data_IF_613114378124
#
_entry.id   IF_613114378124
#
_cell.length_a   1.000
_cell.length_b   1.000
_cell.length_c   1.000
_cell.angle_alpha   90.00
_cell.angle_beta   90.00
_cell.angle_gamma   90.00
#
_symmetry.space_group_name_H-M   'P 1'
#
loop_
_entity.id
_entity.type
_entity.pdbx_description
1 polymer ?
#
# COMPACT_ATOMS: atom_id res chain seq x y z
N UNK A 1 -43.87 -8.10 -22.35
CA UNK A 1 -42.88 -8.01 -22.73
C UNK A 1 -41.87 -8.62 -21.67
N UNK A 2 -41.86 -10.11 -21.47
CA UNK A 2 -41.24 -11.01 -20.53
C UNK A 2 -39.79 -10.85 -20.48
N UNK A 3 -39.09 -10.41 -19.69
CA UNK A 3 -37.63 -10.72 -19.34
C UNK A 3 -37.15 -11.82 -19.65
N UNK A 4 -37.14 -12.78 -20.82
CA UNK A 4 -36.90 -14.22 -20.73
C UNK A 4 -35.20 -14.30 -21.16
N UNK A 5 -34.62 -13.36 -20.85
CA UNK A 5 -33.07 -13.19 -21.04
C UNK A 5 -32.28 -13.36 -19.35
N UNK A 6 -33.25 -13.46 -18.45
CA UNK A 6 -33.05 -13.52 -17.05
C UNK A 6 -32.57 -14.87 -16.58
N UNK A 7 -33.12 -16.18 -17.07
CA UNK A 7 -33.12 -17.41 -16.59
C UNK A 7 -32.05 -17.82 -17.30
N UNK A 8 -31.79 -17.61 -18.76
CA UNK A 8 -30.12 -17.92 -19.03
C UNK A 8 -28.54 -17.20 -18.91
N UNK A 9 -28.76 -16.24 -18.22
CA UNK A 9 -27.91 -16.09 -17.34
C UNK A 9 -27.46 -16.50 -15.87
N UNK A 10 -28.77 -17.23 -15.59
CA UNK A 10 -28.82 -17.97 -13.95
C UNK A 10 -28.27 -19.31 -14.54
N UNK A 11 -28.88 -19.81 -15.71
CA UNK A 11 -27.62 -21.21 -15.68
C UNK A 11 -26.65 -21.03 -16.71
N UNK A 12 -25.41 -19.96 -16.20
CA UNK A 12 -24.06 -19.85 -16.14
C UNK A 12 -23.25 -21.43 -16.05
N UNK A 13 -22.74 -21.92 -16.76
CA UNK A 13 -22.16 -23.07 -16.45
C UNK A 13 -20.91 -22.81 -15.64
N UNK A 14 -20.08 -23.32 -15.04
CA UNK A 14 -19.45 -22.87 -13.51
C UNK A 14 -18.07 -22.62 -13.74
N UNK A 15 -17.86 -22.94 -15.33
CA UNK A 15 -16.95 -22.94 -15.99
C UNK A 15 -16.72 -21.33 -16.64
N UNK A 16 -17.85 -20.99 -16.94
CA UNK A 16 -18.26 -19.64 -17.58
C UNK A 16 -17.51 -18.99 -16.66
N UNK A 17 -18.74 -18.88 -15.46
CA UNK A 17 -18.65 -18.02 -14.23
C UNK A 17 -17.00 -17.63 -13.63
N UNK A 18 -16.26 -19.13 -13.61
CA UNK A 18 -15.33 -19.13 -13.53
C UNK A 18 -14.01 -17.78 -14.36
N UNK A 19 -14.34 -18.25 -16.01
CA UNK A 19 -13.84 -17.68 -16.54
C UNK A 19 -14.08 -15.81 -16.75
N UNK A 20 -14.84 -15.86 -16.68
CA UNK A 20 -14.73 -14.05 -16.44
C UNK A 20 -14.86 -13.68 -15.31
N UNK A 21 -15.16 -13.80 -14.34
CA UNK A 21 -14.58 -13.44 -12.76
C UNK A 21 -12.85 -13.50 -12.61
N UNK A 22 -12.44 -14.83 -12.68
CA UNK A 22 -11.18 -14.33 -12.96
C UNK A 22 -10.11 -13.66 -14.23
N UNK A 23 -11.16 -13.81 -15.54
CA UNK A 23 -10.74 -12.80 -16.51
C UNK A 23 -10.89 -10.82 -15.66
N UNK A 24 -11.75 -10.56 -15.13
CA UNK A 24 -12.34 -9.58 -14.29
C UNK A 24 -11.11 -9.08 -13.43
N UNK A 25 -10.78 -9.94 -12.88
CA UNK A 25 -10.28 -9.88 -11.63
C UNK A 25 -8.52 -9.55 -12.13
N UNK A 26 -7.72 -10.46 -13.06
CA UNK A 26 -6.86 -10.11 -13.31
C UNK A 26 -6.42 -8.92 -14.71
N UNK A 27 -8.03 -8.45 -15.21
CA UNK A 27 -7.81 -7.25 -15.88
C UNK A 27 -7.90 -5.73 -15.05
N UNK A 28 -7.75 -6.21 -13.24
CA UNK A 28 -7.63 -5.47 -12.23
C UNK A 28 -8.92 -4.76 -12.03
N UNK A 29 -10.06 -5.57 -12.34
CA UNK A 29 -11.21 -5.26 -11.29
C UNK A 29 -11.19 -5.60 -9.91
N UNK A 30 -11.42 -4.96 -9.25
CA UNK A 30 -11.60 -5.43 -7.79
C UNK A 30 -12.93 -6.38 -6.93
N UNK A 31 -12.44 -7.25 -8.04
CA UNK A 31 -13.96 -8.81 -7.62
C UNK A 31 -13.19 -9.73 -7.07
N UNK A 32 -13.51 -10.79 -6.30
CA UNK A 32 -12.64 -11.52 -5.79
C UNK A 32 -13.09 -13.44 -6.32
N UNK A 33 -11.93 -13.71 -7.09
CA UNK A 33 -12.25 -14.69 -8.06
C UNK A 33 -12.36 -15.70 -6.96
N UNK A 34 -10.94 -16.25 -6.06
CA UNK A 34 -10.87 -17.01 -5.02
C UNK A 34 -12.66 -17.68 -3.95
N UNK A 35 -13.43 -16.78 -4.05
CA UNK A 35 -14.53 -17.48 -3.66
C UNK A 35 -15.24 -17.99 -4.76
N UNK A 36 -15.21 -17.33 -5.74
CA UNK A 36 -16.32 -18.06 -7.10
C UNK A 36 -15.47 -19.35 -7.88
N UNK A 37 -14.00 -19.29 -7.48
CA UNK A 37 -13.66 -20.68 -7.69
C UNK A 37 -13.75 -21.54 -6.72
N UNK A 38 -13.62 -21.64 -5.21
CA UNK A 38 -14.11 -22.40 -4.37
C UNK A 38 -15.58 -23.05 -4.17
N UNK A 39 -16.41 -22.07 -4.47
CA UNK A 39 -17.93 -22.01 -4.65
C UNK A 39 -18.13 -23.20 -5.83
N UNK A 40 -17.54 -22.71 -6.99
CA UNK A 40 -17.51 -24.05 -8.02
C UNK A 40 -17.47 -25.01 -7.81
N UNK A 41 -16.06 -24.93 -7.19
CA UNK A 41 -15.25 -26.50 -7.25
C UNK A 41 -16.05 -27.25 -6.12
N UNK A 42 -16.42 -26.87 -5.15
CA UNK A 42 -17.46 -27.18 -3.99
C UNK A 42 -18.23 -27.85 -4.17
N UNK A 43 -19.04 -27.64 -5.49
CA UNK A 43 -20.22 -28.23 -6.28
C UNK A 43 -19.64 -29.24 -7.37
N UNK A 44 -18.31 -29.54 -7.52
CA UNK A 44 -17.93 -30.30 -8.79
C UNK A 44 -18.34 -31.69 -8.42
N UNK A 45 -18.91 -32.54 -9.30
CA UNK A 45 -19.28 -33.97 -9.13
C UNK A 45 -18.41 -34.96 -9.02
N UNK A 46 -17.41 -34.26 -9.98
CA UNK A 46 -15.64 -34.97 -10.21
C UNK A 46 -15.13 -34.25 -10.97
N UNK A 47 -13.40 -35.20 -10.47
CA UNK A 47 -11.73 -34.80 -10.89
C UNK A 47 -12.38 -33.72 -12.31
N UNK A 48 -13.15 -34.57 -12.84
CA UNK A 48 -12.87 -33.79 -14.53
C UNK A 48 -13.77 -32.67 -14.34
N UNK A 49 -14.90 -32.02 -14.15
CA UNK A 49 -15.62 -30.75 -13.57
C UNK A 49 -14.24 -29.90 -12.70
N UNK A 50 -13.33 -30.45 -11.78
CA UNK A 50 -12.14 -29.59 -11.62
C UNK A 50 -11.52 -29.20 -12.39
N UNK A 51 -10.87 -30.50 -13.29
CA UNK A 51 -10.02 -30.15 -14.40
C UNK A 51 -10.50 -28.77 -15.44
N UNK A 52 -12.12 -28.76 -15.89
CA UNK A 52 -12.48 -27.91 -16.58
C UNK A 52 -12.72 -26.50 -16.08
N UNK A 53 -12.87 -26.32 -14.62
CA UNK A 53 -12.93 -25.50 -13.88
C UNK A 53 -11.08 -24.68 -14.11
N UNK A 54 -10.51 -25.47 -13.48
CA UNK A 54 -8.70 -25.03 -13.82
C UNK A 54 -8.06 -24.62 -14.95
N UNK A 55 -9.07 -25.48 -16.27
CA UNK A 55 -8.53 -25.07 -17.83
C UNK A 55 -9.25 -23.38 -17.93
N UNK A 56 -10.69 -23.24 -17.25
CA UNK A 56 -11.07 -22.05 -17.65
C UNK A 56 -10.52 -20.59 -17.11
N UNK A 57 -10.09 -21.00 -15.61
CA UNK A 57 -9.19 -19.81 -14.92
C UNK A 57 -7.94 -19.81 -15.40
N UNK A 58 -7.13 -20.76 -15.40
CA UNK A 58 -5.75 -20.63 -16.58
C UNK A 58 -6.23 -19.96 -17.63
N UNK A 59 -6.77 -20.37 -18.65
CA UNK A 59 -6.83 -19.29 -19.51
C UNK A 59 -7.13 -18.24 -19.31
N UNK A 60 -8.34 -17.66 -18.57
CA UNK A 60 -8.43 -16.31 -18.06
C UNK A 60 -7.99 -15.64 -17.95
N UNK A 61 -6.84 -16.03 -17.23
CA UNK A 61 -5.81 -15.85 -16.53
C UNK A 61 -4.71 -15.09 -17.10
N UNK A 62 -4.30 -16.08 -18.02
CA UNK A 62 -3.21 -16.07 -19.51
C UNK A 62 -3.69 -14.60 -20.62
N UNK A 63 -4.76 -14.87 -20.48
CA UNK A 63 -5.07 -13.63 -21.36
C UNK A 63 -5.65 -12.40 -21.48
N UNK A 64 -5.44 -12.58 -19.86
CA UNK A 64 -5.62 -10.78 -18.95
C UNK A 64 -3.73 -10.77 -19.10
N UNK A 65 -2.94 -11.90 -18.15
CA UNK A 65 -1.93 -11.18 -17.98
C UNK A 65 -0.93 -11.21 -19.41
N UNK A 66 -1.15 -11.60 -20.32
CA UNK A 66 -0.67 -11.45 -21.93
C UNK A 66 -1.23 -9.48 -22.78
N UNK A 67 -2.17 -9.43 -21.87
CA UNK A 67 -2.98 -8.31 -22.30
C UNK A 67 -2.26 -7.19 -21.71
N UNK A 68 -1.26 -7.50 -20.21
CA UNK A 68 -0.84 -6.46 -19.43
C UNK A 68 0.83 -6.31 -19.91
N UNK A 69 1.43 -7.77 -20.50
CA UNK A 69 2.33 -7.85 -20.86
C UNK A 69 2.99 -7.66 -21.43
N UNK A 70 1.94 -7.53 -22.86
CA UNK A 70 2.37 -6.51 -24.23
C UNK A 70 2.09 -5.37 -23.89
N UNK A 71 0.77 -4.73 -22.87
CA UNK A 71 0.67 -3.16 -22.77
C UNK A 71 2.16 -2.88 -22.34
N UNK A 72 2.75 -3.93 -21.12
CA UNK A 72 3.95 -2.98 -21.10
C UNK A 72 5.19 -3.01 -21.91
N UNK A 73 5.33 -4.08 -22.93
CA UNK A 73 6.20 -4.00 -23.74
C UNK A 73 5.74 -2.94 -24.87
N UNK A 74 5.22 -2.49 -24.73
CA UNK A 74 4.56 -1.35 -25.47
C UNK A 74 4.65 -0.18 -25.39
N UNK A 75 4.47 -0.20 -24.09
CA UNK A 75 4.42 1.31 -23.49
C UNK A 75 5.03 1.51 -22.76
N UNK A 76 6.07 0.72 -22.05
CA UNK A 76 7.06 0.60 -20.92
C UNK A 76 6.69 1.18 -19.69
N UNK A 77 7.49 1.85 -19.12
CA UNK A 77 7.26 1.90 -17.45
C UNK A 77 5.91 3.13 -17.62
N UNK A 78 5.45 3.99 -18.48
CA UNK A 78 4.32 4.96 -18.87
C UNK A 78 3.09 3.93 -18.41
N UNK A 79 2.70 2.64 -18.85
CA UNK A 79 1.78 1.96 -18.07
C UNK A 79 1.70 1.25 -16.80
N UNK A 80 2.87 1.48 -15.67
CA UNK A 80 3.50 1.56 -14.30
C UNK A 80 3.36 2.71 -13.89
N UNK A 81 3.02 3.86 -14.49
CA UNK A 81 3.14 4.90 -13.77
C UNK A 81 1.52 5.16 -13.88
N UNK A 82 0.86 4.67 -14.69
CA UNK A 82 -1.22 4.44 -14.65
C UNK A 82 -1.36 4.04 -13.75
N UNK A 83 -0.99 2.60 -13.87
CA UNK A 83 -1.54 1.45 -12.36
C UNK A 83 -1.12 2.29 -10.95
N UNK A 84 0.03 2.40 -11.06
CA UNK A 84 1.09 3.00 -9.40
C UNK A 84 0.43 4.67 -9.24
N UNK A 85 -0.41 5.56 -10.24
CA UNK A 85 -0.78 6.59 -9.67
C UNK A 85 -2.46 6.53 -8.98
N UNK A 86 -2.89 4.97 -8.71
CA UNK A 86 -3.82 4.52 -8.03
C UNK A 86 -3.24 4.25 -6.74
N UNK A 87 -1.82 4.19 -6.54
CA UNK A 87 -1.56 3.61 -5.42
C UNK A 87 -1.29 4.92 -5.02
N UNK A 88 -0.95 4.81 -2.99
CA UNK A 88 -0.97 6.10 -2.37
C UNK A 88 0.65 6.43 -2.63
N UNK A 89 1.38 5.66 -2.75
CA UNK A 89 2.92 5.75 -3.30
C UNK A 89 3.32 5.61 -4.96
N UNK A 90 3.45 6.15 -5.54
CA UNK A 90 3.67 5.47 -6.74
C UNK A 90 5.06 5.16 -7.11
N UNK A 91 5.93 6.48 -6.61
CA UNK A 91 7.64 5.75 -7.10
C UNK A 91 7.78 4.76 -6.13
N UNK A 92 7.37 4.62 -4.69
CA UNK A 92 7.98 3.41 -4.22
C UNK A 92 7.15 1.85 -4.73
N UNK A 93 5.60 2.35 -5.53
CA UNK A 93 5.13 1.05 -5.98
C UNK A 93 6.52 0.73 -7.38
N UNK A 94 6.98 1.75 -8.46
CA UNK A 94 7.87 1.17 -9.32
C UNK A 94 8.87 0.48 -9.19
N UNK A 95 9.72 1.17 -7.98
CA UNK A 95 10.99 0.88 -7.83
C UNK A 95 10.44 -0.83 -6.83
N UNK A 96 9.86 -1.03 -5.80
CA UNK A 96 9.79 -2.06 -4.95
C UNK A 96 8.85 -3.32 -6.46
N UNK A 97 8.30 -3.04 -7.19
CA UNK A 97 8.15 -3.95 -7.92
C UNK A 97 9.33 -4.48 -8.94
N UNK A 98 9.69 -3.79 -9.73
CA UNK A 98 11.38 -3.82 -10.31
C UNK A 98 12.23 -4.61 -9.61
N UNK A 99 12.57 -4.17 -8.67
CA UNK A 99 13.78 -4.35 -7.44
C UNK A 99 13.32 -6.40 -7.07
N UNK A 100 12.24 -6.57 -7.38
CA UNK A 100 11.60 -7.70 -6.61
C UNK A 100 11.63 -8.63 -8.01
N UNK A 101 11.30 -8.02 -9.16
CA UNK A 101 11.65 -8.96 -10.53
C UNK A 101 13.24 -8.80 -11.09
N UNK A 102 13.98 -8.49 -10.65
CA UNK A 102 15.45 -7.98 -11.10
C UNK A 102 16.19 -9.13 -10.21
N UNK A 103 15.43 -9.38 -8.55
CA UNK A 103 15.89 -10.22 -8.06
C UNK A 103 15.60 -11.79 -7.85
N UNK A 104 13.79 -12.21 -8.50
CA UNK A 104 13.14 -13.33 -8.71
C UNK A 104 13.15 -13.54 -10.18
N UNK A 105 13.19 -12.94 -11.14
CA UNK A 105 13.20 -13.04 -12.27
C UNK A 105 11.68 -13.47 -12.69
N UNK A 106 11.66 -15.15 -13.37
CA UNK A 106 10.29 -15.34 -13.72
C UNK A 106 9.81 -16.05 -12.40
N UNK A 107 10.18 -16.18 -11.39
CA UNK A 107 9.51 -16.86 -10.32
C UNK A 107 8.42 -15.52 -9.92
N UNK A 108 8.56 -14.17 -9.86
CA UNK A 108 8.06 -13.11 -9.32
C UNK A 108 6.75 -13.55 -9.69
N UNK A 109 6.92 -14.23 -11.09
CA UNK A 109 5.17 -13.99 -11.66
C UNK A 109 4.33 -15.32 -10.93
N UNK A 110 5.03 -16.03 -10.68
CA UNK A 110 4.37 -17.26 -10.03
C UNK A 110 4.05 -17.10 -8.30
N UNK A 111 5.27 -16.81 -7.49
CA UNK A 111 4.83 -16.42 -6.47
C UNK A 111 4.00 -14.91 -6.18
N UNK A 112 3.75 -14.02 -7.33
CA UNK A 112 3.15 -12.76 -7.29
C UNK A 112 1.55 -12.76 -7.13
N UNK A 113 1.09 -14.09 -7.67
CA UNK A 113 0.17 -14.77 -8.29
C UNK A 113 -1.01 -14.54 -6.54
N UNK A 114 -0.55 -14.89 -4.94
CA UNK A 114 -0.48 -15.34 -4.51
C UNK A 114 -0.58 -13.68 -3.35
N UNK A 115 -0.02 -12.73 -3.97
CA UNK A 115 -0.11 -11.47 -3.34
C UNK A 115 -1.18 -10.52 -4.08
N UNK A 116 -2.13 -10.12 -3.79
CA UNK A 116 -2.74 -9.28 -3.97
C UNK A 116 -2.34 -7.65 -4.34
N UNK A 117 -3.23 -7.65 -5.52
CA UNK A 117 -2.20 -6.13 -6.74
C UNK A 117 -1.08 -6.11 -7.04
N UNK A 118 -0.06 -7.54 -6.43
CA UNK A 118 1.31 -7.64 -7.22
C UNK A 118 0.89 -8.57 -8.42
N UNK A 119 0.51 -9.29 -8.54
CA UNK A 119 -0.25 -9.95 -9.41
C UNK A 119 -0.94 -9.30 -10.95
N UNK A 120 -1.54 -7.89 -10.54
CA UNK A 120 -1.62 -7.45 -11.57
C UNK A 120 -0.23 -6.09 -12.40
N UNK A 121 0.51 -5.79 -11.37
CA UNK A 121 1.48 -5.47 -11.70
C UNK A 121 2.91 -5.83 -12.72
N UNK A 122 2.66 -7.09 -11.73
CA UNK A 122 3.78 -8.30 -12.20
C UNK A 122 4.19 -8.06 -14.23
N UNK A 123 2.56 -8.35 -14.83
CA UNK A 123 2.91 -8.90 -16.09
C UNK A 123 3.20 -7.33 -16.65
N UNK A 124 2.42 -6.32 -16.74
CA UNK A 124 3.24 -5.43 -17.81
C UNK A 124 4.88 -4.82 -16.88
N UNK A 125 5.06 -5.35 -15.92
CA UNK A 125 6.55 -4.90 -15.52
C UNK A 125 7.79 -6.17 -16.01
N UNK A 126 7.77 -7.50 -16.45
CA UNK A 126 7.77 -8.16 -17.09
C UNK A 126 8.12 -7.99 -18.66
N UNK A 127 6.96 -7.14 -19.48
CA UNK A 127 6.97 -6.88 -20.59
C UNK A 127 7.76 -5.52 -20.71
N UNK A 128 7.90 -4.76 -19.84
CA UNK A 128 8.77 -3.42 -19.91
C UNK A 128 10.09 -3.79 -19.86
N UNK A 129 10.37 -5.26 -18.81
CA UNK A 129 12.07 -5.40 -18.94
C UNK A 129 12.24 -6.15 -19.93
N UNK A 130 11.47 -6.77 -21.46
CA UNK A 130 11.77 -7.39 -22.48
C UNK A 130 11.63 -8.85 -22.32
N UNK A 131 11.30 -9.33 -21.27
CA UNK A 131 11.22 -10.62 -21.12
C UNK A 131 10.82 -11.32 -22.46
N UNK A 132 11.62 -12.85 -22.88
CA UNK A 132 10.52 -13.42 -23.74
C UNK A 132 8.95 -13.45 -23.49
N UNK A 133 8.21 -13.82 -24.71
CA UNK A 133 6.86 -14.45 -24.70
C UNK A 133 6.23 -15.61 -24.30
N UNK A 134 7.48 -16.28 -24.14
CA UNK A 134 7.48 -17.91 -23.80
C UNK A 134 8.07 -18.29 -22.24
N UNK A 135 9.01 -17.43 -21.41
CA UNK A 135 9.66 -17.53 -20.63
C UNK A 135 8.40 -16.74 -19.78
N UNK A 136 7.62 -15.56 -20.19
CA UNK A 136 6.41 -15.04 -19.38
C UNK A 136 5.31 -16.44 -19.40
N UNK A 137 4.72 -16.73 -20.93
CA UNK A 137 3.65 -17.49 -20.43
C UNK A 137 3.87 -18.88 -19.50
N UNK A 138 4.83 -19.56 -19.83
CA UNK A 138 4.98 -20.57 -18.75
C UNK A 138 5.13 -20.47 -17.58
N UNK A 139 5.85 -19.10 -16.90
CA UNK A 139 5.85 -18.57 -15.71
C UNK A 139 4.90 -18.02 -14.99
N UNK A 140 3.64 -17.31 -15.77
CA UNK A 140 1.79 -17.04 -15.59
C UNK A 140 1.13 -18.34 -15.57
N UNK A 141 2.14 -19.43 -16.32
CA UNK A 141 0.68 -20.73 -16.56
C UNK A 141 1.22 -21.38 -15.53
N UNK A 142 2.27 -21.64 -14.97
CA UNK A 142 2.47 -22.28 -13.99
C UNK A 142 1.81 -21.73 -12.56
N UNK A 143 2.08 -20.26 -12.27
CA UNK A 143 1.55 -19.13 -11.16
C UNK A 143 -0.34 -19.32 -11.43
N UNK A 144 -0.29 -19.32 -12.60
CA UNK A 144 -2.08 -19.47 -12.69
C UNK A 144 -2.87 -20.59 -12.20
N UNK A 145 -1.90 -21.77 -12.48
CA UNK A 145 -2.37 -23.04 -12.27
C UNK A 145 -2.07 -23.58 -10.82
N UNK A 146 -1.37 -23.29 -9.87
CA UNK A 146 -0.77 -23.25 -8.72
C UNK A 146 -2.02 -22.68 -8.04
N UNK A 147 -1.97 -21.21 -8.31
CA UNK A 147 -2.66 -20.23 -7.67
C UNK A 147 -4.52 -20.67 -7.40
N UNK A 148 -4.70 -21.28 -8.78
CA UNK A 148 -6.55 -21.94 -9.25
C UNK A 148 -6.67 -23.03 -8.91
N UNK A 149 -5.77 -24.00 -8.80
CA UNK A 149 -5.48 -25.19 -8.45
C UNK A 149 -5.48 -25.05 -6.79
N UNK A 150 -4.79 -24.18 -6.13
CA UNK A 150 -4.82 -24.44 -4.76
C UNK A 150 -6.23 -23.97 -4.49
N UNK A 151 -6.58 -23.16 -5.37
CA UNK A 151 -8.30 -22.75 -4.46
C UNK A 151 -9.34 -23.55 -5.06
N UNK A 152 -9.06 -24.79 -5.90
CA UNK A 152 -10.17 -25.29 -6.22
C UNK A 152 -9.98 -26.40 -5.53
N UNK A 153 -8.97 -26.94 -5.09
CA UNK A 153 -8.62 -28.47 -4.38
C UNK A 153 -9.19 -27.73 -3.22
N UNK A 154 -9.27 -26.86 -2.49
CA UNK A 154 -9.93 -25.92 -1.00
C UNK A 154 -11.11 -26.19 -0.95
N UNK A 155 -11.87 -25.65 -2.35
CA UNK A 155 -13.18 -25.97 -2.45
C UNK A 155 -13.78 -27.16 -2.40
N UNK A 156 -13.18 -27.70 -2.90
CA UNK A 156 -13.54 -29.84 -3.07
C UNK A 156 -13.52 -30.12 -1.93
N UNK A 157 -12.12 -30.13 -1.12
CA UNK A 157 -12.21 -30.40 -0.06
C UNK A 157 -12.69 -29.97 1.15
N UNK A 158 -13.07 -28.84 0.79
CA UNK A 158 -14.19 -28.22 1.92
C UNK A 158 -15.57 -28.38 1.76
N UNK A 159 -16.30 -29.19 0.96
CA UNK A 159 -17.62 -28.71 0.70
C UNK A 159 -18.56 -28.77 1.49
N UNK A 160 -18.93 -29.41 2.86
CA UNK A 160 -19.73 -29.33 4.00
C UNK A 160 -19.18 -28.23 4.33
N UNK A 161 -18.10 -27.31 4.50
CA UNK A 161 -18.08 -26.14 5.73
C UNK A 161 -18.40 -24.84 4.47
N UNK A 162 -18.64 -25.51 3.11
CA UNK A 162 -18.83 -24.00 2.25
C UNK A 162 -20.44 -24.39 2.48
N UNK A 163 -20.75 -25.52 2.25
CA UNK A 163 -22.34 -25.44 2.67
C UNK A 163 -22.53 -24.72 3.47
N UNK A 164 -22.55 -25.41 4.49
CA UNK A 164 -22.33 -24.68 5.78
C UNK A 164 -22.33 -23.19 6.54
N UNK A 165 -21.53 -22.44 5.77
CA UNK A 165 -21.20 -21.42 5.50
C UNK A 165 -22.02 -20.27 4.55
N UNK A 166 -22.79 -21.38 3.66
CA UNK A 166 -23.42 -20.56 2.67
C UNK A 166 -25.04 -20.15 3.46
N UNK A 167 -25.22 -21.35 4.19
CA UNK A 167 -26.11 -21.37 4.97
C UNK A 167 -26.39 -20.37 6.11
N UNK A 168 -25.61 -20.30 6.78
CA UNK A 168 -25.32 -19.12 8.07
C UNK A 168 -25.00 -17.98 7.06
N UNK A 169 -24.73 -17.71 5.55
CA UNK A 169 -24.72 -16.62 5.69
C UNK A 169 -26.49 -16.10 4.58
N UNK A 170 -27.17 -16.74 4.46
CA UNK A 170 -28.07 -17.26 3.96
C UNK A 170 -29.08 -16.40 5.06
N UNK A 171 -28.89 -16.98 5.88
CA UNK A 171 -29.70 -16.60 7.25
C UNK A 171 -29.01 -15.29 7.79
N UNK A 172 -28.13 -15.37 8.18
CA UNK A 172 -27.40 -13.75 8.85
C UNK A 172 -26.90 -12.99 8.21
N UNK A 173 -26.93 -13.50 6.87
CA UNK A 173 -26.20 -12.40 6.10
C UNK A 173 -26.16 -10.87 5.90
N UNK A 174 -27.52 -10.35 6.37
CA UNK A 174 -27.94 -8.74 6.65
C UNK A 174 -27.17 -8.67 8.37
N UNK A 175 -27.07 -9.63 8.75
CA UNK A 175 -26.56 -9.60 10.57
C UNK A 175 -24.94 -9.54 10.33
N UNK A 176 -24.01 -10.21 9.66
CA UNK A 176 -22.71 -9.96 9.32
C UNK A 176 -22.56 -8.78 8.82
N UNK A 177 -23.20 -8.41 7.36
CA UNK A 177 -22.79 -7.09 6.55
C UNK A 177 -23.18 -5.74 7.77
N UNK A 178 -24.31 -6.09 8.22
CA UNK A 178 -24.20 -4.95 9.77
C UNK A 178 -23.26 -5.03 10.59
N UNK A 179 -22.73 -5.67 11.47
CA UNK A 179 -21.40 -6.03 11.87
C UNK A 179 -20.25 -5.70 11.22
N UNK A 180 -19.91 -5.91 10.06
CA UNK A 180 -18.81 -5.69 9.45
C UNK A 180 -18.77 -4.20 8.72
N UNK A 181 -20.02 -3.88 8.44
CA UNK A 181 -20.15 -2.03 8.13
C UNK A 181 -20.18 -1.35 8.91
N UNK A 182 -20.53 -1.90 10.47
CA UNK A 182 -20.02 -0.67 11.53
C UNK A 182 -18.98 -0.63 12.17
N UNK A 183 -18.22 -1.97 11.85
CA UNK A 183 -16.42 -2.22 11.98
C UNK A 183 -15.55 -1.36 11.25
N UNK A 184 -16.21 -1.49 9.91
CA UNK A 184 -15.81 -0.41 8.84
C UNK A 184 -15.57 0.80 8.91
N UNK A 185 -16.97 1.25 9.26
CA UNK A 185 -17.45 2.66 9.33
C UNK A 185 -16.84 2.92 10.77
N UNK A 186 -16.32 2.62 11.66
CA UNK A 186 -15.90 3.29 13.21
C UNK A 186 -14.84 3.10 12.80
N UNK A 187 -13.99 2.31 12.24
CA UNK A 187 -12.20 2.01 11.46
C UNK A 187 -11.83 3.63 10.89
N UNK A 188 -13.34 3.61 9.75
CA UNK A 188 -13.13 4.85 8.92
C UNK A 188 -12.80 6.38 9.91
N UNK A 189 -13.90 5.94 10.73
CA UNK A 189 -14.53 7.35 11.78
C UNK A 189 -13.28 7.71 12.37
N UNK A 190 -11.98 6.75 13.29
CA UNK A 190 -11.02 6.93 13.62
C UNK A 190 -9.92 7.16 12.78
N UNK A 191 -10.38 6.50 11.77
CA UNK A 191 -8.83 7.30 10.60
C UNK A 191 -9.34 8.15 10.31
N UNK A 192 -10.74 8.93 10.09
CA UNK A 192 -10.86 10.59 9.67
C UNK A 192 -10.44 11.47 10.82
N UNK A 193 -10.66 11.11 12.27
CA UNK A 193 -10.04 11.43 13.50
C UNK A 193 -9.02 12.15 14.11
N UNK A 194 -8.54 10.65 13.54
CA UNK A 194 -6.92 10.92 13.37
C UNK A 194 -6.45 11.71 12.25
N UNK A 195 -6.75 12.20 11.17
CA UNK A 195 -6.40 13.03 10.37
C UNK A 195 -6.76 14.26 10.77
N UNK A 196 -8.08 14.26 11.09
CA UNK A 196 -8.22 15.29 11.46
C UNK A 196 -7.75 16.50 12.29
N UNK A 197 -7.65 15.63 13.58
CA UNK A 197 -7.18 15.71 14.79
C UNK A 197 -5.62 16.29 14.31
N UNK A 198 -4.73 15.71 13.69
CA UNK A 198 -3.32 16.29 12.97
C UNK A 198 -3.37 17.54 12.16
N UNK A 199 -4.28 17.65 11.28
CA UNK A 199 -4.34 18.63 10.69
C UNK A 199 -4.85 20.35 11.61
N UNK A 200 -5.40 20.05 12.63
CA UNK A 200 -5.53 20.65 13.73
C UNK A 200 -4.56 21.14 14.72
N UNK A 201 -3.61 19.86 15.03
CA UNK A 201 -2.25 20.01 15.79
C UNK A 201 -1.06 20.86 14.80
N UNK A 202 -1.04 20.10 13.57
CA UNK A 202 -0.42 21.16 12.52
C UNK A 202 -0.70 22.26 12.09
N UNK A 203 -1.61 23.17 12.58
CA UNK A 203 -1.69 24.44 12.92
C UNK A 203 -0.80 25.46 14.04
N UNK A 204 -0.01 24.77 14.73
CA UNK A 204 0.85 25.43 15.50
C UNK A 204 1.77 25.77 14.95
N UNK A 205 2.35 27.18 15.60
CA UNK A 205 3.44 28.17 14.33
C UNK A 205 4.68 26.94 14.43
N UNK A 206 5.21 27.47 13.27
CA UNK A 206 6.75 26.85 12.86
C UNK A 206 7.18 27.94 12.66
N UNK A 207 8.54 27.96 12.60
CA UNK A 207 9.73 28.28 12.42
C UNK A 207 10.01 27.99 10.91
N UNK A 208 10.20 29.00 9.81
CA UNK A 208 10.70 28.21 8.73
C UNK A 208 12.29 28.26 8.69
N UNK A 209 13.10 27.83 7.32
CA UNK A 209 14.47 27.43 7.76
C UNK A 209 15.60 28.62 7.91
N UNK A 210 15.32 29.80 7.14
CA UNK A 210 15.60 30.76 7.11
C UNK A 210 15.42 31.93 8.14
N UNK A 211 14.49 31.63 8.92
CA UNK A 211 14.60 32.39 10.75
C UNK A 211 15.12 31.32 12.07
N UNK A 212 14.97 30.03 10.90
CA UNK A 212 16.04 29.30 12.37
C UNK A 212 17.40 29.40 11.89
N UNK A 213 17.87 29.78 10.65
CA UNK A 213 19.58 30.04 10.14
C UNK A 213 19.84 31.55 11.06
N UNK A 214 18.73 32.82 11.15
CA UNK A 214 19.10 33.61 11.63
C UNK A 214 18.90 33.54 13.01
N UNK A 215 18.00 32.60 13.84
CA UNK A 215 18.12 32.19 14.89
C UNK A 215 19.46 31.54 15.74
N UNK A 216 20.18 30.77 14.43
CA UNK A 216 21.17 30.50 15.02
C UNK A 216 22.66 30.95 15.43
N UNK A 217 22.35 32.41 14.35
CA UNK A 217 23.17 33.63 14.26
C UNK A 217 22.95 34.43 15.39
N UNK A 218 22.16 34.20 16.44
CA UNK A 218 21.83 35.12 16.77
C UNK A 218 22.83 34.84 18.62
N UNK A 219 22.46 36.06 19.86
CA UNK A 219 22.72 35.09 21.00
C UNK A 219 21.58 33.95 21.77
N UNK A 220 20.54 33.98 21.44
CA UNK A 220 19.58 33.09 22.01
C UNK A 220 19.65 31.79 21.14
N UNK A 221 20.70 30.95 20.84
CA UNK A 221 20.31 29.87 20.19
C UNK A 221 19.67 28.93 20.95
N UNK A 222 18.52 28.87 19.67
CA UNK A 222 17.74 27.68 20.12
C UNK A 222 17.92 26.20 20.24
N UNK A 223 17.28 25.45 21.03
CA UNK A 223 17.54 23.94 21.52
C UNK A 223 17.18 23.03 19.96
N UNK A 224 17.61 22.86 19.19
CA UNK A 224 17.08 21.63 18.28
C UNK A 224 16.99 20.44 18.47
N UNK A 225 15.77 19.49 18.54
CA UNK A 225 15.68 18.54 18.83
C UNK A 225 15.23 17.68 17.27
N UNK A 226 15.84 16.66 17.06
CA UNK A 226 16.26 15.98 15.62
C UNK A 226 15.76 14.70 16.29
N UNK A 227 14.58 14.65 15.11
CA UNK A 227 13.68 13.58 15.45
C UNK A 227 13.79 11.96 14.35
N UNK A 228 14.71 12.95 13.78
CA UNK A 228 15.32 11.49 12.67
C UNK A 228 15.69 10.39 12.98
N UNK A 229 15.40 9.27 12.65
CA UNK A 229 15.99 7.85 12.91
C UNK A 229 17.58 7.86 12.43
N UNK A 230 18.08 7.08 13.42
CA UNK A 230 19.91 7.20 13.40
C UNK A 230 20.54 7.07 12.13
N UNK A 231 19.72 5.94 11.46
CA UNK A 231 20.06 5.53 10.20
C UNK A 231 19.72 6.70 8.89
N UNK A 232 18.31 7.24 8.71
CA UNK A 232 18.13 8.42 8.41
C UNK A 232 19.23 10.05 8.54
N UNK A 233 19.82 9.91 9.87
CA UNK A 233 20.85 11.12 10.12
C UNK A 233 22.48 10.48 9.39
N UNK A 234 22.19 9.17 9.55
CA UNK A 234 24.15 8.22 8.71
C UNK A 234 23.62 8.93 7.03
N UNK A 235 22.72 8.71 6.73
CA UNK A 235 22.43 9.09 5.26
C UNK A 235 22.51 10.23 4.83
N UNK A 236 21.84 11.13 5.44
CA UNK A 236 21.34 12.59 4.97
C UNK A 236 22.13 13.43 5.92
N UNK A 237 23.21 13.17 6.60
CA UNK A 237 23.87 13.99 7.99
C UNK A 237 23.24 14.74 8.65
N UNK A 238 24.22 14.91 9.85
CA UNK A 238 23.45 15.48 11.24
C UNK A 238 23.17 17.43 10.88
N UNK A 239 22.39 17.35 11.85
CA UNK A 239 21.95 18.92 12.19
C UNK A 239 22.85 19.31 13.01
N UNK A 240 23.14 20.74 12.83
CA UNK A 240 24.59 20.81 13.75
C UNK A 240 24.46 21.03 15.49
N UNK A 241 24.64 20.67 16.16
CA UNK A 241 24.15 20.68 17.76
C UNK A 241 22.73 20.54 18.07
N UNK A 242 21.87 19.58 17.35
CA UNK A 242 20.89 18.84 17.47
C UNK A 242 21.12 17.84 18.19
N UNK A 243 20.00 17.80 19.18
CA UNK A 243 19.75 16.35 19.97
C UNK A 243 18.97 15.69 19.42
N UNK A 244 19.21 14.38 18.93
CA UNK A 244 18.93 13.36 18.43
C UNK A 244 17.82 12.65 19.64
N UNK A 245 16.65 13.01 19.44
CA UNK A 245 15.68 11.55 20.47
C UNK A 245 14.80 11.45 19.12
N UNK A 246 14.76 10.09 19.56
CA UNK A 246 13.14 9.27 18.81
C UNK A 246 11.81 9.89 19.73
N UNK A 247 10.90 10.13 19.37
CA UNK A 247 9.57 10.43 19.68
C UNK A 247 8.89 9.99 20.75
N UNK A 248 9.51 8.35 20.97
CA UNK A 248 8.96 8.08 22.53
C UNK A 248 9.77 8.55 23.90
N UNK A 249 10.64 8.83 23.32
CA UNK A 249 11.89 9.53 24.38
C UNK A 249 11.77 11.34 24.64
N UNK A 250 10.82 12.26 23.80
CA UNK A 250 10.65 13.71 23.85
C UNK A 250 10.45 14.05 25.15
N UNK A 251 9.61 13.21 25.90
CA UNK A 251 9.40 13.54 27.47
C UNK A 251 10.31 13.63 28.47
N UNK A 252 11.55 12.77 28.22
CA UNK A 252 12.92 12.60 28.96
C UNK A 252 13.35 14.76 29.11
N UNK A 253 13.13 14.43 27.79
CA UNK A 253 14.10 16.26 27.87
C UNK A 253 13.53 17.46 28.99
N UNK A 254 12.15 17.31 29.84
CA UNK A 254 12.11 18.21 30.92
C UNK A 254 13.33 17.93 31.95
N UNK A 255 14.03 16.78 32.01
CA UNK A 255 15.34 16.55 32.91
C UNK A 255 16.75 17.12 32.30
N UNK A 256 16.54 17.89 30.92
CA UNK A 256 17.78 17.97 30.10
C UNK A 256 18.31 19.63 29.70
N UNK A 257 16.93 20.20 29.53
CA UNK A 257 16.64 21.43 29.25
C UNK A 257 15.52 22.06 29.99
N UNK A 258 16.18 23.61 30.40
CA UNK A 258 15.12 24.34 30.33
C UNK A 258 13.89 24.95 30.32
N UNK A 259 12.61 25.35 30.66
CA UNK A 259 11.50 25.47 30.44
C UNK A 259 11.18 27.30 29.11
N UNK A 260 12.52 28.00 29.42
CA UNK A 260 12.13 29.12 28.97
C UNK A 260 13.11 29.20 27.71
N UNK A 261 14.19 28.13 27.15
CA UNK A 261 14.68 28.23 25.65
C UNK A 261 13.53 28.06 24.96
N UNK A 262 13.89 28.57 23.68
CA UNK A 262 13.28 28.32 22.47
C UNK A 262 13.72 27.26 21.81
N UNK A 263 12.69 26.21 21.77
CA UNK A 263 12.80 25.04 21.12
C UNK A 263 12.71 24.65 19.41
N UNK A 264 13.43 24.05 18.98
CA UNK A 264 13.15 23.89 17.38
C UNK A 264 13.33 22.39 16.88
N UNK A 265 11.92 21.72 17.09
CA UNK A 265 11.75 20.37 16.32
C UNK A 265 12.27 20.07 14.78
N UNK A 266 12.88 18.89 14.80
CA UNK A 266 12.85 18.54 13.27
C UNK A 266 12.66 17.51 12.84
N UNK A 267 12.17 17.09 12.27
CA UNK A 267 11.58 15.89 11.32
C UNK A 267 11.69 15.84 9.81
N UNK A 268 12.09 14.51 9.34
CA UNK A 268 12.13 14.17 8.16
C UNK A 268 10.49 13.35 7.55
N UNK A 269 9.49 14.08 8.36
CA UNK A 269 8.24 12.96 8.04
C UNK A 269 6.99 14.39 6.84
N UNK A 270 6.51 13.65 6.42
CA UNK A 270 5.34 14.32 5.58
C UNK A 270 4.80 15.36 6.43
N UNK A 271 4.43 16.66 6.24
CA UNK A 271 3.49 17.64 6.71
C UNK A 271 4.35 17.46 8.58
N UNK A 272 5.88 17.47 8.70
CA UNK A 272 6.28 17.68 9.53
C UNK A 272 5.74 16.79 11.07
N UNK A 273 4.84 15.80 10.85
CA UNK A 273 4.16 14.93 11.47
C UNK A 273 4.64 14.61 12.80
N UNK A 274 6.14 14.22 12.97
CA UNK A 274 6.62 13.83 14.17
C UNK A 274 7.01 14.99 15.01
N UNK A 275 7.74 16.09 13.95
CA UNK A 275 7.52 17.25 14.80
C UNK A 275 6.84 18.13 15.47
N UNK A 276 5.81 18.27 14.73
CA UNK A 276 4.85 18.70 15.30
C UNK A 276 4.29 17.79 16.36
N UNK A 277 3.81 16.35 16.67
CA UNK A 277 3.57 15.97 18.31
C UNK A 277 4.44 16.32 18.68
N UNK A 278 5.95 15.94 18.51
CA UNK A 278 6.81 16.49 19.29
C UNK A 278 6.76 17.53 20.29
N UNK A 279 6.47 18.36 19.64
CA UNK A 279 6.68 20.24 20.16
C UNK A 279 5.16 20.18 20.98
N UNK A 280 3.65 19.67 20.68
CA UNK A 280 2.80 19.44 21.41
C UNK A 280 3.22 19.01 22.36
N UNK A 281 3.56 17.47 22.43
CA UNK A 281 4.35 16.84 23.51
C UNK A 281 4.84 17.65 24.65
N UNK A 282 6.41 18.47 23.92
CA UNK A 282 6.82 19.28 25.08
C UNK A 282 6.23 20.88 25.17
N UNK A 283 5.05 21.29 25.20
CA UNK A 283 4.44 22.12 25.10
C UNK A 283 3.42 21.55 26.46
N UNK A 284 2.99 20.86 26.49
CA UNK A 284 2.17 20.25 27.29
C UNK A 284 2.43 19.67 29.05
N UNK A 285 3.97 19.24 28.47
CA UNK A 285 5.21 19.33 29.66
C UNK A 285 5.67 20.48 30.74
N UNK A 286 5.45 21.70 29.79
CA UNK A 286 5.27 23.38 30.19
C UNK A 286 6.86 23.97 29.27
N UNK A 287 6.99 23.49 28.10
CA UNK A 287 7.77 24.07 27.87
C UNK A 287 7.01 25.49 27.33
N UNK A 288 7.72 26.30 26.54
CA UNK A 288 7.03 28.15 26.74
C UNK A 288 6.79 28.34 25.07
N UNK A 289 8.12 28.42 24.60
CA UNK A 289 8.37 28.71 23.36
C UNK A 289 8.90 27.21 22.20
N UNK A 290 8.02 26.37 21.65
CA UNK A 290 8.39 25.16 20.84
C UNK A 290 7.67 25.08 19.68
N UNK A 291 8.54 25.33 18.71
CA UNK A 291 7.94 25.53 17.15
C UNK A 291 8.97 24.19 15.67
N UNK A 292 7.56 23.38 15.55
CA UNK A 292 8.39 22.66 14.19
C UNK A 292 8.69 23.44 13.36
N UNK A 293 10.04 22.67 12.53
CA UNK A 293 10.99 23.32 11.44
C UNK A 293 9.70 23.34 10.48
N UNK A 294 9.45 23.66 9.48
CA UNK A 294 8.37 23.99 8.51
C UNK A 294 8.97 23.36 7.19
N UNK A 295 8.75 22.23 6.62
CA UNK A 295 9.51 21.49 5.59
C UNK A 295 10.34 20.43 6.02
N UNK A 296 10.49 20.74 7.37
CA UNK A 296 11.42 19.91 7.97
C UNK A 296 13.16 19.74 7.57
N UNK A 297 13.76 18.75 7.85
CA UNK A 297 15.03 18.69 7.08
C UNK A 297 15.83 19.10 5.98
N UNK A 298 14.72 18.49 5.20
CA UNK A 298 14.45 18.89 3.66
C UNK A 298 14.65 20.34 3.13
N UNK A 299 13.72 20.96 3.85
CA UNK A 299 13.74 22.50 3.70
C UNK A 299 15.13 23.51 4.32
N UNK A 300 16.27 22.42 5.23
CA UNK A 300 17.13 23.35 6.12
C UNK A 300 18.08 22.57 4.88
N UNK A 301 18.40 21.96 4.82
CA UNK A 301 19.23 20.99 2.90
C UNK A 301 19.10 22.45 1.97
N UNK A 302 17.94 22.25 1.70
CA UNK A 302 17.76 22.70 0.23
C UNK A 302 18.11 24.69 0.45
N UNK A 303 18.11 25.25 1.34
CA UNK A 303 18.40 26.41 1.97
C UNK A 303 20.04 26.43 2.15
N UNK A 304 20.85 25.61 2.91
CA UNK A 304 22.14 25.35 2.53
C UNK A 304 22.52 25.01 1.49
N UNK A 305 22.26 24.30 0.43
CA UNK A 305 22.29 24.39 -1.00
C UNK A 305 21.71 25.24 -2.09
N UNK A 306 21.36 26.02 -1.72
CA UNK A 306 21.16 27.41 -2.42
C UNK A 306 22.12 28.58 -1.96
N UNK A 307 22.63 28.48 -0.50
CA UNK A 307 23.34 29.24 0.09
C UNK A 307 24.90 28.69 -0.28
N UNK A 308 25.21 27.39 -0.39
CA UNK A 308 26.54 27.25 -1.06
C UNK A 308 26.79 27.14 -2.75
N UNK A 309 25.50 27.52 -3.90
CA UNK A 309 25.63 27.85 -5.13
C UNK A 309 25.72 29.09 -4.89
N UNK A 310 25.86 29.78 -4.56
CA UNK A 310 25.20 31.56 -4.44
C UNK A 310 26.78 32.02 -3.43
N UNK A 311 27.64 31.40 -3.23
CA UNK A 311 28.99 31.82 -2.64
C UNK A 311 30.04 32.06 -3.95
#
# INVERSE_FOLDING_TARGET
MTFSWFPSLISTDGSTMVFANVLLQQLGLPVPAVPTLMLNASRAPNFGTLLTLLLAAVSASLIADLIWFQAGKLFGYKVLTLLCKLSINPGSCVNQTEARFIRWGMWSLVFGKFIPGFSTVAPPVAGALGMSRSKFLIASAIGAGLWAGLALLLGYALQAQIALALLLLAEHGIQIAAIFGTLLALWLGVKFWQKKRFEYLALMPHISAKELQQLLASDTKPRVIDLRSYALIRESGIFPNALVREMNHVGDLVNAIGFDQTIVTLCACPADAAAVDAAHTLKALGFLDVRPLSGGFDSWQALQTEALTSA
#
